data_IF_787721609861
#
_entry.id   IF_787721609861
#
_cell.length_a   1.000
_cell.length_b   1.000
_cell.length_c   1.000
_cell.angle_alpha   90.00
_cell.angle_beta   90.00
_cell.angle_gamma   90.00
#
_symmetry.space_group_name_H-M   'P 1'
#
loop_
_entity.id
_entity.type
_entity.pdbx_description
1 polymer ?
#
# COMPACT_ATOMS: atom_id res chain seq x y z
N UNK A 1 6.80 -59.06 -39.78
CA UNK A 1 7.11 -57.00 -39.98
C UNK A 1 6.85 -56.50 -38.82
N UNK A 2 7.87 -56.09 -37.89
CA UNK A 2 7.66 -55.68 -36.21
C UNK A 2 7.81 -54.13 -36.56
N UNK A 3 6.69 -53.26 -36.19
CA UNK A 3 6.79 -51.77 -35.53
C UNK A 3 7.09 -51.95 -34.49
N UNK A 4 8.20 -50.97 -34.47
CA UNK A 4 8.66 -50.25 -33.08
C UNK A 4 8.15 -48.94 -32.73
N UNK A 5 7.48 -49.09 -31.47
CA UNK A 5 7.10 -47.69 -30.85
C UNK A 5 7.73 -47.68 -30.22
N UNK A 6 8.85 -45.97 -30.73
CA UNK A 6 9.55 -45.66 -29.67
C UNK A 6 8.23 -44.53 -28.60
N UNK A 7 9.12 -44.48 -27.13
CA UNK A 7 8.41 -43.81 -26.45
C UNK A 7 9.39 -42.49 -26.05
N UNK A 8 9.06 -41.30 -26.34
CA UNK A 8 9.42 -40.50 -25.70
C UNK A 8 9.04 -39.73 -24.53
N UNK A 9 9.91 -39.62 -23.68
CA UNK A 9 9.83 -39.25 -22.05
C UNK A 9 9.57 -37.54 -22.20
N UNK A 10 9.02 -36.79 -22.08
CA UNK A 10 8.58 -35.79 -21.67
C UNK A 10 9.21 -35.35 -19.88
N UNK A 11 10.40 -34.70 -19.99
CA UNK A 11 11.07 -34.64 -18.95
C UNK A 11 9.76 -33.45 -18.21
N UNK A 12 9.09 -33.27 -16.80
CA UNK A 12 8.69 -32.52 -15.95
C UNK A 12 9.79 -31.49 -15.27
N UNK A 13 9.69 -30.17 -15.88
CA UNK A 13 10.66 -29.29 -15.11
C UNK A 13 9.85 -29.01 -14.37
N UNK A 14 9.97 -29.01 -12.57
CA UNK A 14 9.33 -28.56 -11.28
C UNK A 14 10.33 -27.24 -11.29
N UNK A 15 9.22 -26.18 -11.60
CA UNK A 15 9.75 -24.88 -11.06
C UNK A 15 9.35 -24.67 -9.34
N UNK A 16 10.43 -24.51 -9.13
CA UNK A 16 10.07 -23.98 -7.62
C UNK A 16 10.20 -22.94 -7.47
N UNK A 17 9.01 -22.41 -7.20
CA UNK A 17 9.08 -20.73 -6.61
C UNK A 17 9.28 -20.61 -4.79
N UNK A 18 10.86 -20.70 -5.03
CA UNK A 18 10.91 -19.92 -3.24
C UNK A 18 10.05 -18.40 -3.35
N UNK A 19 9.33 -18.78 -2.39
CA UNK A 19 8.60 -17.79 -1.52
C UNK A 19 9.67 -16.87 -0.07
N UNK A 20 9.97 -16.02 -0.61
CA UNK A 20 11.03 -14.91 0.16
C UNK A 20 10.14 -14.61 1.22
N UNK A 21 9.83 -14.93 2.81
CA UNK A 21 9.30 -14.34 3.55
C UNK A 21 9.72 -13.11 4.08
N UNK A 22 9.65 -12.20 4.20
CA UNK A 22 10.51 -11.49 5.44
C UNK A 22 10.97 -11.60 6.36
N UNK A 23 11.37 -12.61 6.99
CA UNK A 23 11.47 -12.91 8.10
C UNK A 23 12.79 -11.93 8.82
N UNK A 24 12.59 -10.63 9.85
CA UNK A 24 13.31 -9.82 10.48
C UNK A 24 13.38 -11.17 12.12
N UNK A 25 15.08 -11.50 12.00
CA UNK A 25 15.16 -12.07 13.54
C UNK A 25 16.25 -10.97 13.56
N UNK A 26 16.48 -10.39 14.69
CA UNK A 26 17.15 -9.78 16.01
C UNK A 26 19.06 -11.02 16.00
N UNK A 27 19.70 -10.54 15.03
CA UNK A 27 21.33 -11.19 15.62
C UNK A 27 21.85 -10.40 16.43
N UNK A 28 22.28 -10.66 17.05
CA UNK A 28 23.08 -9.90 18.39
C UNK A 28 24.22 -10.23 18.19
N UNK A 29 25.74 -9.70 17.88
CA UNK A 29 26.87 -9.71 17.80
C UNK A 29 27.25 -8.71 18.25
N UNK A 30 28.52 -8.10 18.96
CA UNK A 30 28.72 -7.09 19.20
C UNK A 30 30.52 -7.49 18.36
N UNK A 31 30.81 -6.32 17.23
CA UNK A 31 32.20 -6.49 17.14
C UNK A 31 32.41 -5.09 17.11
N UNK A 32 32.99 -4.48 17.87
CA UNK A 32 33.92 -2.78 17.36
C UNK A 32 34.48 -2.89 16.18
N UNK A 33 33.88 -1.87 15.41
CA UNK A 33 35.02 -1.53 14.60
C UNK A 33 35.31 0.43 14.53
N UNK A 34 36.28 0.78 14.10
CA UNK A 34 36.86 1.72 14.10
C UNK A 34 36.02 3.09 13.45
N UNK A 35 35.71 4.24 13.98
CA UNK A 35 35.48 5.60 13.99
C UNK A 35 35.62 6.10 12.80
N UNK A 36 34.50 6.03 11.84
CA UNK A 36 34.28 6.98 10.44
C UNK A 36 33.14 7.26 10.89
N UNK A 37 33.58 9.02 11.05
CA UNK A 37 31.95 10.28 10.65
C UNK A 37 31.17 9.97 9.76
N UNK A 38 30.08 9.26 9.49
CA UNK A 38 29.31 9.73 9.20
C UNK A 38 28.04 10.24 9.26
N UNK A 39 27.80 11.55 9.47
CA UNK A 39 26.54 11.86 9.50
C UNK A 39 25.15 11.61 9.00
N UNK A 40 25.03 10.02 9.14
CA UNK A 40 23.48 10.13 8.92
C UNK A 40 22.48 9.87 10.00
N UNK A 41 21.90 11.69 9.61
CA UNK A 41 21.20 11.54 9.94
C UNK A 41 20.34 10.10 10.89
N UNK A 42 20.20 9.92 12.15
CA UNK A 42 19.58 8.72 12.76
C UNK A 42 17.97 8.93 12.34
N UNK A 43 17.33 8.23 11.65
CA UNK A 43 15.52 8.48 11.40
C UNK A 43 14.99 8.50 13.49
N UNK A 44 15.10 9.46 14.23
CA UNK A 44 14.45 9.06 15.16
C UNK A 44 12.73 9.02 15.39
N UNK A 45 12.28 8.12 14.99
CA UNK A 45 11.07 7.49 15.51
C UNK A 45 10.15 8.99 16.58
N UNK A 46 9.11 9.90 16.06
CA UNK A 46 8.63 11.02 16.54
C UNK A 46 8.11 10.31 18.08
N UNK A 47 8.32 11.01 19.03
CA UNK A 47 7.81 10.42 20.45
C UNK A 47 6.66 10.02 20.44
N UNK A 48 6.14 10.07 21.22
CA UNK A 48 4.61 9.47 21.32
C UNK A 48 3.71 10.08 21.66
N UNK A 49 4.07 11.42 22.42
CA UNK A 49 3.03 12.49 22.80
C UNK A 49 2.80 13.81 21.44
N UNK A 50 2.18 13.07 20.82
CA UNK A 50 1.54 13.78 19.63
C UNK A 50 0.07 13.45 19.89
N UNK A 51 -0.65 14.74 20.08
CA UNK A 51 -2.39 14.91 20.15
C UNK A 51 -2.81 15.49 18.63
N UNK A 52 -2.33 14.30 18.24
CA UNK A 52 -2.52 14.02 16.73
C UNK A 52 -3.80 12.81 16.62
N UNK A 53 -4.80 13.06 16.25
CA UNK A 53 -5.73 11.81 16.01
C UNK A 53 -5.30 10.99 15.10
N UNK A 54 -4.51 11.06 15.16
CA UNK A 54 -3.50 9.70 14.53
C UNK A 54 -1.88 8.94 14.98
N UNK A 55 -2.45 9.03 15.77
CA UNK A 55 -0.79 8.09 16.99
C UNK A 55 -0.22 6.90 16.05
N UNK A 56 0.67 6.90 15.75
CA UNK A 56 1.51 5.88 14.55
C UNK A 56 1.32 4.65 15.79
N UNK A 57 1.73 4.76 16.55
CA UNK A 57 1.84 3.45 17.45
C UNK A 57 0.64 2.39 17.68
N UNK A 58 -0.78 3.78 17.77
CA UNK A 58 -1.64 3.26 17.97
C UNK A 58 -2.63 2.64 16.45
N UNK A 59 -2.10 3.30 15.46
CA UNK A 59 -2.55 3.25 14.37
C UNK A 59 -1.50 1.68 14.10
N UNK A 60 -0.43 1.49 14.31
CA UNK A 60 0.51 0.10 14.28
C UNK A 60 0.22 -0.75 15.14
N UNK A 61 -0.42 -0.57 16.38
CA UNK A 61 -1.19 -2.07 17.24
C UNK A 61 -2.64 -2.45 16.69
N UNK A 62 -2.94 -1.05 16.29
CA UNK A 62 -4.25 -2.02 15.86
C UNK A 62 -4.18 -2.28 14.07
N UNK A 63 -3.27 -1.84 13.48
CA UNK A 63 -3.19 -1.83 12.22
C UNK A 63 -3.47 -3.75 11.53
N UNK A 64 -3.28 -4.69 12.41
CA UNK A 64 -3.48 -6.10 12.31
C UNK A 64 -4.52 -6.60 12.85
N UNK A 65 -4.88 -6.39 14.63
CA UNK A 65 -5.49 -6.64 14.95
C UNK A 65 -6.49 -6.38 15.62
N UNK A 66 -7.59 -7.31 15.73
CA UNK A 66 -9.15 -6.83 15.39
C UNK A 66 -10.29 -7.06 14.32
N UNK A 67 -11.26 -6.59 14.69
CA UNK A 67 -12.55 -6.65 13.61
C UNK A 67 -12.35 -5.61 12.85
N UNK A 68 -12.58 -5.80 11.50
CA UNK A 68 -13.07 -4.53 10.70
C UNK A 68 -14.10 -3.99 10.79
N UNK A 69 -14.19 -2.93 10.36
CA UNK A 69 -14.81 -1.27 10.65
C UNK A 69 -16.53 -2.40 10.07
N UNK A 70 -17.53 -1.62 10.83
CA UNK A 70 -18.88 -2.32 10.46
C UNK A 70 -19.45 -1.26 9.23
N UNK A 71 -18.69 -0.45 9.26
CA UNK A 71 -19.30 0.79 7.55
C UNK A 71 -18.57 1.24 7.40
N UNK A 72 -18.19 1.22 5.98
CA UNK A 72 -17.59 1.78 5.32
C UNK A 72 -18.18 3.18 4.10
N UNK A 73 -18.35 4.72 4.34
CA UNK A 73 -18.89 5.51 3.70
C UNK A 73 -20.04 5.66 2.94
N UNK A 74 -21.16 5.05 4.02
CA UNK A 74 -22.51 4.73 4.26
C UNK A 74 -22.74 3.74 3.73
N UNK A 75 -21.55 2.17 3.58
CA UNK A 75 -21.74 0.89 2.86
C UNK A 75 -21.84 0.33 4.58
N UNK A 76 -22.54 -0.50 5.19
CA UNK A 76 -22.69 -1.03 6.06
C UNK A 76 -21.97 -3.05 5.43
N UNK A 77 -20.65 -3.68 6.26
CA UNK A 77 -20.02 -4.54 5.60
C UNK A 77 -21.45 -6.22 6.09
N UNK A 78 -22.27 -5.89 7.25
CA UNK A 78 -22.95 -7.31 7.08
C UNK A 78 -24.24 -6.89 5.70
N UNK A 79 -24.75 -5.61 5.10
CA UNK A 79 -25.25 -5.48 3.34
C UNK A 79 -24.54 -5.86 2.48
N UNK A 80 -23.46 -6.38 2.57
CA UNK A 80 -23.05 -6.86 1.57
C UNK A 80 -22.78 -8.46 1.62
N UNK A 81 -23.25 -8.82 -0.05
CA UNK A 81 -22.98 -10.31 -0.01
C UNK A 81 -21.33 -10.66 0.15
N UNK A 82 -21.46 -11.83 -0.28
CA UNK A 82 -19.88 -13.05 -0.28
C UNK A 82 -19.99 -13.23 -1.65
N UNK A 83 -18.89 -13.65 -2.46
CA UNK A 83 -18.78 -14.35 -3.31
C UNK A 83 -18.16 -15.71 -2.53
N UNK A 84 -18.04 -16.64 -3.70
CA UNK A 84 -17.26 -18.19 -3.07
C UNK A 84 -15.76 -17.88 -2.28
N UNK A 85 -15.30 -17.08 -2.88
CA UNK A 85 -14.12 -16.68 -2.01
C UNK A 85 -13.93 -16.26 -0.67
N UNK A 86 -15.10 -15.41 -0.40
CA UNK A 86 -15.27 -14.83 0.89
C UNK A 86 -15.07 -13.70 0.52
N UNK A 87 -14.90 -12.32 -0.41
CA UNK A 87 -14.53 -10.96 -1.05
C UNK A 87 -15.55 -10.89 -0.48
N UNK A 88 -16.53 -9.45 -0.08
CA UNK A 88 -17.16 -8.81 -0.52
C UNK A 88 -17.42 -8.40 -2.04
N UNK A 89 -19.26 -8.08 -1.96
CA UNK A 89 -19.17 -8.09 -3.69
C UNK A 89 -20.70 -6.78 -3.28
N UNK A 90 -20.33 -5.97 -4.05
CA UNK A 90 -21.23 -4.52 -4.35
C UNK A 90 -22.37 -4.73 -5.07
N UNK A 91 -23.49 -4.73 -5.26
CA UNK A 91 -24.51 -3.94 -6.04
C UNK A 91 -24.22 -2.75 -6.92
N UNK A 92 -24.70 -2.48 -8.21
CA UNK A 92 -24.27 -1.11 -8.57
C UNK A 92 -24.87 0.47 -8.47
N UNK A 93 -26.14 0.10 -7.00
CA UNK A 93 -26.70 0.70 -6.22
C UNK A 93 -25.59 1.26 -5.13
N UNK A 94 -24.95 0.30 -4.35
CA UNK A 94 -24.33 0.36 -3.50
C UNK A 94 -22.78 0.79 -3.55
N UNK A 95 -22.29 0.44 -5.27
CA UNK A 95 -20.97 0.95 -5.66
C UNK A 95 -21.36 2.58 -5.81
N UNK A 96 -22.84 2.89 -6.31
CA UNK A 96 -22.93 4.35 -6.20
C UNK A 96 -22.52 5.45 -5.34
N UNK A 97 -23.30 4.79 -4.22
CA UNK A 97 -23.27 5.80 -3.27
C UNK A 97 -22.13 5.64 -2.45
N UNK A 98 -21.43 4.48 -2.54
CA UNK A 98 -19.84 4.46 -2.06
C UNK A 98 -19.42 5.20 -3.13
N UNK A 99 -18.63 5.52 -3.86
CA UNK A 99 -18.54 6.41 -4.78
C UNK A 99 -18.81 7.60 -4.38
N UNK A 100 -19.78 7.96 -4.71
CA UNK A 100 -20.58 9.65 -3.84
C UNK A 100 -19.98 9.87 -2.92
N UNK A 101 -19.40 9.03 -1.83
CA UNK A 101 -19.54 9.39 -0.16
C UNK A 101 -17.92 9.63 -0.23
N UNK A 102 -17.31 8.95 -0.98
CA UNK A 102 -15.68 9.01 -1.15
C UNK A 102 -15.20 9.90 -2.18
N UNK A 103 -16.17 10.78 -2.64
CA UNK A 103 -15.58 11.45 -3.50
C UNK A 103 -15.06 12.89 -2.76
N UNK A 104 -13.50 13.54 -2.85
CA UNK A 104 -13.31 14.58 -1.94
C UNK A 104 -11.68 14.50 -1.73
N UNK A 105 -11.51 14.88 -1.06
CA UNK A 105 -9.88 15.37 -0.38
C UNK A 105 -9.66 14.02 0.64
N UNK A 106 -8.66 13.07 0.75
CA UNK A 106 -8.31 12.35 1.65
C UNK A 106 -6.71 12.81 2.10
N UNK A 107 -6.55 12.24 3.39
CA UNK A 107 -5.19 12.30 3.51
C UNK A 107 -4.41 11.16 2.68
N UNK A 108 -3.22 11.70 2.54
CA UNK A 108 -2.47 10.20 2.45
C UNK A 108 -0.81 10.08 2.74
N UNK A 109 0.05 8.70 2.81
CA UNK A 109 1.59 8.73 3.48
C UNK A 109 2.11 7.81 2.49
N UNK A 110 3.95 8.07 2.59
CA UNK A 110 4.90 7.46 2.33
C UNK A 110 5.40 7.59 3.72
N UNK A 111 5.44 6.19 4.38
CA UNK A 111 6.12 6.44 5.89
C UNK A 111 7.54 7.04 6.11
N UNK A 112 8.47 7.06 4.46
CA UNK A 112 9.80 7.55 4.66
C UNK A 112 9.63 8.85 4.84
N UNK A 113 8.65 9.94 4.67
CA UNK A 113 8.70 11.22 4.65
C UNK A 113 7.99 11.63 5.80
N UNK A 114 7.04 11.15 6.12
CA UNK A 114 6.50 11.49 7.64
C UNK A 114 5.15 11.07 7.65
N UNK A 115 5.50 10.77 9.50
CA UNK A 115 3.76 10.02 10.40
C UNK A 115 3.49 11.44 10.32
N UNK A 116 3.74 12.67 10.90
CA UNK A 116 3.06 13.79 11.25
C UNK A 116 2.41 14.86 10.59
N UNK A 117 3.20 14.65 9.13
CA UNK A 117 2.77 15.81 8.25
C UNK A 117 2.05 15.01 7.14
N UNK A 118 1.00 15.01 7.46
CA UNK A 118 0.42 13.72 5.47
C UNK A 118 0.64 14.82 4.42
N UNK A 119 0.48 14.31 3.39
CA UNK A 119 0.11 14.64 2.02
C UNK A 119 -1.78 14.36 1.91
N UNK A 120 -1.83 15.06 0.72
CA UNK A 120 -3.40 14.97 0.70
C UNK A 120 -3.42 14.27 -0.96
N UNK A 121 -4.24 13.86 -1.58
CA UNK A 121 -4.90 13.35 -2.85
C UNK A 121 -6.42 13.59 -2.66
N UNK A 122 -6.91 13.87 -3.82
CA UNK A 122 -8.16 13.84 -4.81
C UNK A 122 -8.27 13.42 -5.49
N UNK A 123 -10.01 12.95 -5.03
CA UNK A 123 -10.99 11.93 -5.91
C UNK A 123 -11.83 12.59 -6.21
N UNK A 124 -11.77 12.55 -7.78
CA UNK A 124 -13.09 13.09 -8.32
C UNK A 124 -13.57 12.24 -9.54
N UNK A 125 -14.88 12.27 -9.24
CA UNK A 125 -15.60 11.22 -9.96
C UNK A 125 -15.32 11.41 -11.38
N UNK A 126 -15.40 10.32 -12.57
CA UNK A 126 -15.09 10.42 -13.80
C UNK A 126 -16.75 9.91 -14.09
N UNK A 127 -16.67 10.30 -15.73
CA UNK A 127 -17.89 10.04 -16.53
C UNK A 127 -18.41 8.30 -16.36
N UNK A 128 -17.30 7.67 -16.27
CA UNK A 128 -17.24 6.08 -16.80
C UNK A 128 -17.70 5.56 -14.61
N UNK A 129 -17.54 6.34 -13.79
CA UNK A 129 -17.81 5.80 -12.69
C UNK A 129 -16.97 5.24 -11.70
N UNK A 130 -15.26 5.58 -12.60
CA UNK A 130 -13.87 5.57 -11.98
C UNK A 130 -13.88 7.12 -10.84
N UNK A 131 -12.76 6.75 -10.48
CA UNK A 131 -12.51 8.22 -9.60
C UNK A 131 -11.03 8.74 -10.08
N UNK A 132 -10.96 9.47 -10.76
CA UNK A 132 -9.62 10.60 -10.82
C UNK A 132 -8.83 10.70 -9.22
N UNK A 133 -7.60 10.31 -9.32
CA UNK A 133 -7.13 10.12 -7.93
C UNK A 133 -5.33 10.93 -8.34
N UNK A 134 -5.10 12.45 -7.63
CA UNK A 134 -4.49 12.94 -8.31
C UNK A 134 -3.67 13.69 -6.49
N UNK A 135 -2.35 13.57 -6.16
CA UNK A 135 -1.96 14.43 -5.22
C UNK A 135 -0.56 13.11 -4.94
N UNK A 136 -0.16 13.56 -3.80
CA UNK A 136 0.98 13.19 -2.86
C UNK A 136 0.94 13.49 -2.07
N UNK A 137 2.23 13.54 -1.24
CA UNK A 137 2.80 13.65 -0.09
C UNK A 137 4.14 14.44 -0.49
N UNK A 138 4.19 16.17 0.68
CA UNK A 138 5.79 16.73 0.42
C UNK A 138 6.40 16.76 2.08
N UNK A 139 7.79 16.67 1.90
CA UNK A 139 8.58 16.34 2.62
C UNK A 139 8.65 18.12 2.95
N UNK A 140 8.72 18.42 4.71
CA UNK A 140 8.49 19.76 4.45
C UNK A 140 9.91 20.35 5.35
N UNK A 141 11.43 19.47 4.96
CA UNK A 141 12.20 19.60 5.15
C UNK A 141 13.38 18.98 4.30
N UNK A 142 13.08 18.54 3.54
CA UNK A 142 13.74 17.58 2.39
C UNK A 142 13.09 17.87 1.14
N UNK A 143 13.33 17.44 -0.31
CA UNK A 143 12.72 17.38 -1.58
C UNK A 143 12.14 15.74 -1.80
N UNK A 144 11.94 14.89 -0.49
CA UNK A 144 11.32 13.93 -0.76
C UNK A 144 9.76 14.21 -0.78
N UNK A 145 9.12 13.02 -1.69
CA UNK A 145 7.69 13.10 -2.43
C UNK A 145 7.20 11.93 -3.19
N UNK A 146 5.93 11.51 -2.47
CA UNK A 146 4.99 10.54 -2.99
C UNK A 146 3.80 11.48 -4.41
N UNK A 147 4.02 10.79 -5.43
CA UNK A 147 2.75 11.79 -6.10
C UNK A 147 2.11 10.48 -6.89
N UNK A 148 0.82 10.61 -6.61
CA UNK A 148 -0.21 9.69 -7.21
C UNK A 148 -1.24 10.32 -8.44
N UNK A 149 -1.34 9.68 -9.56
CA UNK A 149 -1.66 10.28 -10.55
C UNK A 149 -2.34 9.06 -11.47
N UNK A 150 -3.58 8.59 -11.30
CA UNK A 150 -4.15 7.57 -11.76
C UNK A 150 -5.97 7.81 -11.87
N UNK A 151 -5.97 6.55 -11.85
CA UNK A 151 -7.78 6.35 -11.91
C UNK A 151 -8.01 5.23 -10.93
N UNK A 152 -9.09 5.31 -9.86
CA UNK A 152 -9.77 4.29 -8.77
C UNK A 152 -11.16 3.65 -9.38
N UNK A 153 -10.94 2.33 -9.56
CA UNK A 153 -11.77 1.37 -9.52
C UNK A 153 -12.19 0.89 -7.74
N UNK A 154 -13.60 1.14 -7.69
CA UNK A 154 -13.81 0.88 -6.46
C UNK A 154 -14.53 -0.77 -6.71
N UNK A 155 -13.44 -1.69 -6.11
CA UNK A 155 -14.25 -3.09 -6.23
C UNK A 155 -14.88 -3.57 -4.87
N UNK A 156 -15.01 -2.74 -3.76
CA UNK A 156 -15.43 -2.96 -2.26
C UNK A 156 -15.33 -2.55 -1.57
N UNK A 157 -15.99 -1.84 0.09
CA UNK A 157 -15.42 -1.00 0.74
C UNK A 157 -14.26 -0.92 1.44
N UNK A 158 -13.35 -2.40 0.81
CA UNK A 158 -11.91 -3.07 1.39
C UNK A 158 -10.88 -3.08 0.42
N UNK A 159 -11.42 -2.70 -0.78
CA UNK A 159 -10.59 -2.90 -1.98
C UNK A 159 -10.89 -2.01 -3.07
N UNK A 160 -9.76 -1.20 -3.29
CA UNK A 160 -9.35 -0.10 -4.33
C UNK A 160 -8.66 -0.71 -5.35
N UNK A 161 -8.53 -0.44 -6.65
CA UNK A 161 -7.65 -0.86 -7.92
C UNK A 161 -7.47 0.39 -8.16
N UNK A 162 -6.22 0.99 -7.96
CA UNK A 162 -5.55 2.04 -9.04
C UNK A 162 -4.63 1.37 -10.16
N UNK A 163 -5.64 2.45 -11.26
CA UNK A 163 -4.17 2.27 -12.08
C UNK A 163 -3.96 3.55 -13.11
N UNK A 164 -2.20 3.62 -12.72
CA UNK A 164 -2.05 5.10 -13.08
C UNK A 164 -0.54 4.96 -12.89
N UNK A 165 -0.02 5.87 -12.32
CA UNK A 165 1.34 6.09 -11.80
C UNK A 165 1.82 6.64 -10.55
N UNK A 166 2.63 5.77 -9.73
CA UNK A 166 2.58 6.21 -8.40
C UNK A 166 4.30 6.54 -8.49
N UNK A 167 4.93 7.85 -7.90
CA UNK A 167 6.20 8.32 -7.93
C UNK A 167 6.91 8.67 -6.58
N UNK A 168 7.66 8.09 -6.10
CA UNK A 168 8.31 8.07 -4.52
C UNK A 168 9.62 8.50 -5.05
N UNK A 169 10.20 9.37 -4.51
CA UNK A 169 11.80 10.16 -4.78
C UNK A 169 12.08 10.33 -2.61
N UNK A 170 12.97 9.69 -2.32
CA UNK A 170 13.06 9.74 -1.04
C UNK A 170 14.74 9.94 -1.61
N UNK A 171 15.15 10.60 -0.36
CA UNK A 171 16.87 10.77 -0.12
C UNK A 171 17.65 9.96 0.47
N UNK A 172 17.62 9.04 0.72
CA UNK A 172 17.99 7.86 1.57
C UNK A 172 17.72 6.57 0.53
N UNK A 173 16.67 6.28 -0.57
CA UNK A 173 16.36 5.54 -1.54
C UNK A 173 16.91 5.98 -2.83
N UNK A 174 17.81 5.10 -3.66
CA UNK A 174 17.69 4.78 -5.09
C UNK A 174 18.33 5.97 -5.09
N UNK A 175 19.46 6.39 -4.27
CA UNK A 175 20.28 7.21 -3.86
C UNK A 175 19.41 9.26 -4.63
N UNK A 176 18.36 9.06 -3.61
CA UNK A 176 17.84 10.13 -4.05
C UNK A 176 16.89 10.50 -5.36
N UNK A 177 17.18 9.45 -6.42
CA UNK A 177 16.50 9.47 -7.57
C UNK A 177 14.98 9.30 -7.58
N UNK A 178 13.92 9.86 -8.31
CA UNK A 178 12.80 9.23 -8.55
C UNK A 178 12.45 7.94 -8.83
N UNK A 179 11.97 6.95 -8.37
CA UNK A 179 11.34 5.83 -8.46
C UNK A 179 9.76 5.80 -9.17
N UNK A 180 9.46 5.52 -10.34
CA UNK A 180 8.19 5.55 -11.02
C UNK A 180 7.80 4.57 -11.30
N UNK A 181 6.37 3.96 -10.91
CA UNK A 181 5.80 2.70 -10.98
C UNK A 181 4.69 2.95 -11.76
N UNK A 182 4.44 1.85 -12.89
CA UNK A 182 2.80 2.32 -13.78
C UNK A 182 2.10 0.91 -13.63
N UNK A 183 1.14 0.99 -13.99
CA UNK A 183 0.35 0.33 -14.11
C UNK A 183 -1.12 0.17 -12.98
N UNK A 184 -1.57 -1.15 -12.45
CA UNK A 184 -2.55 -1.44 -11.50
C UNK A 184 -2.03 -1.63 -10.04
N UNK A 185 -2.58 -1.10 -9.23
CA UNK A 185 -2.07 -1.83 -8.03
C UNK A 185 -3.67 -1.64 -7.22
N UNK A 186 -3.33 -2.89 -5.86
CA UNK A 186 -4.29 -2.38 -5.35
C UNK A 186 -3.94 -2.34 -3.79
N UNK A 187 -4.95 -1.23 -3.65
CA UNK A 187 -4.81 -0.87 -2.13
C UNK A 187 -6.11 -1.66 -1.48
N UNK A 188 -5.66 -1.61 -0.49
CA UNK A 188 -6.34 -3.10 0.81
C UNK A 188 -6.85 -2.42 2.62
N UNK A 189 -7.48 -2.51 2.85
CA UNK A 189 -8.34 -2.61 4.08
C UNK A 189 -7.55 -3.72 5.23
N UNK A 190 -7.04 -3.42 5.90
CA UNK A 190 -6.67 -5.10 7.09
C UNK A 190 -7.02 -4.35 8.22
N UNK A 191 -7.65 -5.49 8.91
CA UNK A 191 -7.88 -5.30 10.51
C UNK A 191 -8.91 -3.67 10.44
N UNK A 192 -8.65 -3.63 11.72
CA UNK A 192 -9.26 -1.87 12.23
C UNK A 192 -8.26 -0.75 11.30
N UNK A 193 -7.42 -0.69 9.90
CA UNK A 193 -7.12 0.51 9.82
C UNK A 193 -8.37 1.03 9.27
N UNK A 194 -7.78 2.50 9.18
CA UNK A 194 -8.71 3.97 9.13
C UNK A 194 -8.30 4.25 7.72
N UNK A 195 -7.24 3.27 6.90
CA UNK A 195 -6.66 3.30 4.95
C UNK A 195 -6.40 2.28 4.74
N UNK A 196 -6.66 2.47 2.97
CA UNK A 196 -6.42 1.51 2.40
C UNK A 196 -4.79 1.43 1.94
N UNK A 197 -4.18 0.41 2.06
CA UNK A 197 -2.58 0.49 2.03
C UNK A 197 -2.79 -0.50 0.74
N UNK A 198 -1.34 0.35 -0.09
CA UNK A 198 -0.97 -0.55 -1.12
C UNK A 198 0.01 -1.48 -1.23
N UNK A 199 -0.73 -2.84 -2.00
CA UNK A 199 -0.16 -4.16 -1.72
C UNK A 199 0.82 -4.62 -2.72
N UNK A 200 1.54 -4.02 -3.52
CA UNK A 200 2.14 -3.88 -4.24
C UNK A 200 3.39 -3.01 -3.66
N UNK A 201 4.12 -3.53 -2.31
CA UNK A 201 4.83 -2.70 -1.31
C UNK A 201 6.21 -2.66 -2.01
N UNK A 202 6.93 -3.55 -3.05
CA UNK A 202 8.15 -3.73 -3.18
C UNK A 202 8.95 -2.69 -4.02
N UNK A 203 9.99 -1.79 -3.66
CA UNK A 203 10.43 -0.89 -4.30
C UNK A 203 11.72 -1.75 -5.44
N UNK A 204 11.38 -1.11 -6.61
CA UNK A 204 12.09 -2.25 -7.70
C UNK A 204 13.47 -1.83 -7.47
N UNK A 205 13.88 -0.89 -7.18
CA UNK A 205 15.36 -0.46 -7.06
C UNK A 205 16.38 -0.47 -5.53
N UNK A 206 15.55 -0.77 -4.41
CA UNK A 206 16.13 -1.29 -3.47
C UNK A 206 15.61 -2.15 -2.61
N UNK A 207 15.04 -2.81 -2.91
CA UNK A 207 13.82 -4.04 -2.69
C UNK A 207 13.04 -3.43 -0.89
N UNK A 208 13.27 -2.10 -0.81
CA UNK A 208 12.39 -1.69 0.63
C UNK A 208 11.19 -1.69 0.35
N UNK A 209 10.27 -1.51 1.26
CA UNK A 209 8.62 -1.33 1.56
C UNK A 209 8.51 -0.33 1.13
N UNK A 210 7.66 0.19 0.46
CA UNK A 210 6.76 1.61 0.29
C UNK A 210 5.73 1.24 0.90
N UNK A 211 5.24 1.78 1.91
CA UNK A 211 3.99 2.22 2.48
C UNK A 211 3.54 2.69 2.39
N UNK A 212 2.57 2.86 0.86
CA UNK A 212 1.66 3.88 0.42
C UNK A 212 0.22 3.62 0.99
N UNK A 213 -0.27 4.48 1.47
CA UNK A 213 -2.10 4.81 2.23
C UNK A 213 -2.40 5.92 1.87
N UNK A 214 -4.09 5.36 1.42
CA UNK A 214 -5.14 6.76 1.55
C UNK A 214 -5.44 6.24 2.86
N UNK A 215 -6.26 7.62 3.58
CA UNK A 215 -7.20 7.70 4.89
C UNK A 215 -8.26 7.95 4.36
N UNK A 216 -9.33 7.38 5.54
CA UNK A 216 -10.79 7.56 4.97
C UNK A 216 -11.54 8.97 5.37
N UNK A 217 -10.42 9.63 6.05
CA UNK A 217 -10.49 10.98 6.85
C UNK A 217 -9.71 11.87 6.07
#
# INVERSE_FOLDING_TARGET
MMRRFFFTAVGLTVLNMVSVSCNMTPNNQQTTPSRVSNNSASYEMPPADVTDPYDPEKFALDAGRGELRKEYFGIKLSDLNKDSDGKYEMTDEQRETFVKNIEGTHMCSLQWISWKKFGSVTLKRNSDGTLKCTGGQKSATTDDYLKLEGDITVVNPLHLKFNGKITTCVSHINNGKPVVREGEFNFTVAGQRRYWRMREMNNPKDGCCDYVDIYFD
#
